data_IF_090305691133
#
_entry.id   IF_090305691133
#
_cell.length_a   1.000
_cell.length_b   1.000
_cell.length_c   1.000
_cell.angle_alpha   90.00
_cell.angle_beta   90.00
_cell.angle_gamma   90.00
#
_symmetry.space_group_name_H-M   'P 1'
#
loop_
_entity.id
_entity.type
_entity.pdbx_description
1 polymer ?
#
# COMPACT_ATOMS: atom_id res chain seq x y z
N UNK A 1 -6.42 -8.55 6.00
CA UNK A 1 -6.65 -9.59 5.56
C UNK A 1 -5.50 -10.03 5.06
N UNK A 2 -4.76 -10.05 4.11
CA UNK A 2 -3.03 -10.75 4.17
C UNK A 2 -2.74 -11.62 5.56
N UNK A 3 -2.70 -10.60 6.44
CA UNK A 3 -1.78 -11.16 7.34
C UNK A 3 -2.55 -12.17 8.13
N UNK A 4 -3.96 -12.05 8.41
CA UNK A 4 -4.97 -12.98 9.02
C UNK A 4 -5.72 -14.45 8.12
N UNK A 5 -5.89 -13.75 7.05
CA UNK A 5 -6.72 -14.66 5.93
C UNK A 5 -5.62 -15.81 4.93
N UNK A 6 -4.26 -14.76 4.50
CA UNK A 6 -3.56 -15.57 3.77
C UNK A 6 -2.35 -16.22 4.72
N UNK A 7 -1.31 -15.82 5.62
CA UNK A 7 -0.86 -16.05 6.10
C UNK A 7 -0.48 -16.17 7.21
N UNK A 8 -2.19 -16.59 8.05
CA UNK A 8 -2.80 -17.20 9.23
C UNK A 8 -1.82 -16.03 10.36
N UNK A 9 -1.51 -14.85 10.36
CA UNK A 9 -0.55 -14.23 11.70
C UNK A 9 -1.44 -13.25 11.63
N UNK A 10 -0.84 -12.55 13.09
CA UNK A 10 -1.53 -11.72 13.64
C UNK A 10 -0.75 -10.90 14.03
N UNK A 11 -0.10 -9.99 13.92
CA UNK A 11 1.19 -9.31 14.19
C UNK A 11 0.90 -7.63 15.22
N UNK A 12 1.82 -7.38 15.72
CA UNK A 12 1.37 -6.08 16.72
C UNK A 12 1.93 -4.97 15.62
N UNK A 13 0.71 -4.15 15.46
CA UNK A 13 0.87 -2.85 14.30
C UNK A 13 1.56 -1.67 15.28
N UNK A 14 2.64 -0.97 15.03
CA UNK A 14 3.19 0.15 15.50
C UNK A 14 3.86 0.84 14.34
N UNK A 15 3.06 2.20 14.56
CA UNK A 15 3.59 3.48 13.80
C UNK A 15 5.25 3.19 13.64
N UNK A 16 6.16 2.85 12.72
CA UNK A 16 7.56 2.82 12.58
C UNK A 16 7.79 4.58 12.37
N UNK A 17 9.45 4.87 12.97
CA UNK A 17 10.11 6.15 13.07
C UNK A 17 11.05 5.66 12.10
N UNK A 18 11.88 7.24 11.45
CA UNK A 18 13.32 7.03 11.21
C UNK A 18 13.42 6.23 10.07
N UNK A 19 14.50 5.76 9.66
CA UNK A 19 15.08 4.95 8.27
C UNK A 19 14.24 3.25 8.27
N UNK A 20 14.38 2.69 6.82
CA UNK A 20 13.88 1.64 6.58
C UNK A 20 14.83 0.42 7.59
N UNK A 21 16.55 0.68 7.73
CA UNK A 21 16.96 -0.05 8.78
C UNK A 21 16.69 0.00 9.95
N UNK A 22 16.30 1.25 11.09
CA UNK A 22 16.34 1.14 11.73
C UNK A 22 14.71 1.16 12.32
N UNK A 23 13.94 1.11 11.26
CA UNK A 23 12.68 0.37 11.30
C UNK A 23 12.50 -1.25 11.54
N UNK A 24 13.70 -1.46 10.54
CA UNK A 24 13.77 -3.05 11.08
C UNK A 24 14.49 -4.18 11.82
N UNK A 25 15.27 -2.93 12.43
CA UNK A 25 15.40 -3.66 14.33
C UNK A 25 14.85 -3.15 15.05
N UNK A 26 13.76 -2.62 14.91
CA UNK A 26 12.89 -2.35 16.25
C UNK A 26 11.64 -3.58 15.39
N UNK A 27 11.02 -3.70 14.79
CA UNK A 27 9.70 -4.76 14.24
C UNK A 27 10.49 -5.53 13.07
N UNK A 28 10.28 -6.94 13.40
CA UNK A 28 10.46 -7.96 12.24
C UNK A 28 9.90 -7.68 11.35
N UNK A 29 8.97 -6.80 11.06
CA UNK A 29 8.81 -6.37 9.56
C UNK A 29 8.40 -5.40 9.23
N UNK A 30 9.02 -4.48 8.01
CA UNK A 30 7.94 -3.07 7.87
C UNK A 30 7.15 -3.27 6.76
N UNK A 31 6.01 -2.47 7.08
CA UNK A 31 5.29 -1.32 5.54
C UNK A 31 5.80 -0.38 5.39
N UNK A 32 6.06 -0.27 3.82
CA UNK A 32 6.20 0.94 3.08
C UNK A 32 5.59 1.17 1.70
N UNK A 33 4.89 2.81 1.59
CA UNK A 33 4.11 2.94 0.52
C UNK A 33 4.62 4.30 -0.18
N UNK A 34 4.20 4.18 -1.41
CA UNK A 34 4.60 5.58 -2.37
C UNK A 34 6.22 5.64 -2.57
N UNK A 35 6.76 6.60 -2.94
CA UNK A 35 7.94 6.76 -3.47
C UNK A 35 9.23 6.11 -2.29
N UNK A 36 8.72 5.87 -0.93
CA UNK A 36 9.78 5.22 0.33
C UNK A 36 9.55 3.75 -0.67
N UNK A 37 8.63 3.32 -0.29
CA UNK A 37 8.44 2.10 -0.87
C UNK A 37 9.29 1.62 -2.62
N UNK A 38 8.73 2.78 -2.94
CA UNK A 38 9.54 2.20 -4.87
C UNK A 38 11.03 2.42 -5.01
N UNK A 39 11.63 3.50 -4.30
CA UNK A 39 12.90 3.54 -3.88
C UNK A 39 13.59 3.15 -3.00
N UNK A 40 13.02 2.30 -1.72
CA UNK A 40 13.92 1.78 -0.99
C UNK A 40 14.86 0.17 -1.73
N UNK A 41 16.08 0.48 -0.62
CA UNK A 41 17.36 -0.46 -0.67
C UNK A 41 17.13 -1.29 0.90
N UNK A 42 15.96 -1.79 0.62
CA UNK A 42 16.73 -3.19 1.93
C UNK A 42 17.96 -3.78 2.03
N UNK A 43 18.26 -4.10 3.06
CA UNK A 43 19.71 -4.97 3.12
C UNK A 43 19.16 -6.13 2.38
N UNK A 44 19.92 -6.60 2.24
CA UNK A 44 20.05 -8.06 1.06
C UNK A 44 19.64 -9.14 1.46
N UNK A 45 19.32 -9.52 2.83
CA UNK A 45 18.84 -10.35 3.31
C UNK A 45 17.78 -10.43 3.87
N UNK A 46 16.70 -8.82 3.12
CA UNK A 46 15.44 -8.99 3.47
C UNK A 46 14.24 -9.41 2.81
N UNK A 47 13.58 -9.93 2.56
CA UNK A 47 12.28 -10.35 2.05
C UNK A 47 11.20 -9.64 1.67
N UNK A 48 11.27 -8.98 0.96
CA UNK A 48 10.11 -8.26 -0.21
C UNK A 48 8.93 -8.62 -0.78
N UNK A 49 7.98 -8.13 -0.07
CA UNK A 49 6.57 -8.59 -0.45
C UNK A 49 5.55 -7.61 -1.24
N UNK A 50 5.36 -7.67 -2.91
CA UNK A 50 4.59 -6.89 -3.35
C UNK A 50 2.90 -7.19 -2.48
N UNK A 51 2.26 -6.69 -1.92
CA UNK A 51 0.76 -6.60 -1.26
C UNK A 51 -0.10 -6.59 -2.15
N UNK A 52 0.07 -6.02 -3.33
CA UNK A 52 -0.45 -5.97 -4.73
C UNK A 52 -0.45 -7.50 -5.31
N UNK A 53 0.16 -7.50 -5.33
CA UNK A 53 1.02 -9.07 -5.76
C UNK A 53 0.48 -10.56 -5.11
N UNK A 54 0.23 -10.02 -3.70
CA UNK A 54 0.21 -11.07 -2.60
C UNK A 54 -1.67 -10.85 -3.05
N UNK A 55 -2.26 -9.97 -2.63
CA UNK A 55 -3.56 -9.86 -3.15
C UNK A 55 -4.39 -10.26 -4.83
N UNK A 56 -3.54 -10.30 -5.18
CA UNK A 56 -4.06 -10.89 -6.72
C UNK A 56 -4.04 -12.52 -6.98
N UNK A 57 -3.22 -12.94 -6.23
CA UNK A 57 -2.44 -14.31 -5.86
C UNK A 57 -3.53 -14.67 -5.05
N UNK A 58 -4.05 -14.49 -4.23
CA UNK A 58 -5.14 -14.75 -3.36
C UNK A 58 -6.50 -14.54 -3.73
N UNK A 59 -6.72 -13.72 -4.44
CA UNK A 59 -8.07 -13.42 -4.99
C UNK A 59 -8.44 -13.38 -6.39
N UNK A 60 -7.69 -13.28 -7.41
CA UNK A 60 -7.69 -13.62 -8.50
C UNK A 60 -8.48 -12.36 -9.18
N UNK A 61 -8.33 -10.97 -7.75
CA UNK A 61 -9.03 -9.78 -8.67
C UNK A 61 -7.91 -8.68 -8.16
N UNK A 62 -7.81 -7.82 -9.32
CA UNK A 62 -7.09 -6.69 -8.81
C UNK A 62 -7.58 -5.95 -7.62
N UNK A 63 -6.34 -4.87 -6.85
CA UNK A 63 -6.71 -4.40 -5.70
C UNK A 63 -6.58 -3.16 -6.09
N UNK A 64 -7.48 -1.99 -5.14
CA UNK A 64 -7.79 -0.55 -5.80
C UNK A 64 -6.96 0.15 -4.95
N UNK A 65 -5.69 0.78 -4.86
CA UNK A 65 -5.47 1.57 -4.37
C UNK A 65 -5.27 3.11 -3.18
N UNK A 66 -6.36 4.25 -4.30
CA UNK A 66 -6.83 4.74 -4.50
C UNK A 66 -8.21 5.01 -5.33
N UNK A 67 -8.83 6.12 -5.05
CA UNK A 67 -10.16 6.57 -5.77
C UNK A 67 -10.53 7.57 -5.84
N UNK A 68 -11.06 9.06 -6.43
CA UNK A 68 -11.39 9.85 -6.58
C UNK A 68 -13.13 10.18 -5.60
N UNK A 69 -13.07 10.45 -4.63
CA UNK A 69 -14.19 10.55 -4.06
C UNK A 69 -14.75 12.05 -4.14
N UNK A 70 -16.39 12.65 -3.67
CA UNK A 70 -16.64 14.06 -3.87
C UNK A 70 -17.79 14.05 -2.74
N UNK A 71 -18.21 14.98 -2.01
CA UNK A 71 -19.39 14.71 -1.61
C UNK A 71 -20.53 15.24 -2.24
N UNK A 72 -21.82 14.69 -2.24
CA UNK A 72 -22.80 15.15 -3.10
C UNK A 72 -23.20 16.27 -3.85
N UNK A 73 -23.51 16.75 -4.72
CA UNK A 73 -23.57 18.12 -5.31
C UNK A 73 -22.12 18.72 -5.86
N UNK A 74 -20.99 18.15 -5.19
CA UNK A 74 -19.83 18.99 -5.82
C UNK A 74 -19.07 18.50 -6.92
N UNK A 75 -19.55 17.33 -7.97
CA UNK A 75 -19.04 16.87 -8.81
C UNK A 75 -20.37 17.58 -9.92
N UNK A 76 -19.48 18.33 -10.54
CA UNK A 76 -20.50 18.14 -12.01
C UNK A 76 -19.53 18.14 -13.06
N UNK A 77 -20.49 18.56 -14.65
CA UNK A 77 -19.71 17.97 -15.96
C UNK A 77 -18.49 18.56 -16.01
N UNK A 78 -18.39 19.77 -15.55
CA UNK A 78 -17.11 20.48 -16.09
C UNK A 78 -15.82 19.75 -15.40
N UNK A 79 -15.78 19.44 -13.49
CA UNK A 79 -14.96 18.87 -13.00
C UNK A 79 -14.74 17.78 -13.36
N UNK A 80 -15.57 16.38 -14.02
CA UNK A 80 -15.87 15.72 -14.62
C UNK A 80 -14.72 15.59 -15.70
N UNK A 81 -15.26 16.58 -17.09
CA UNK A 81 -14.40 16.41 -18.28
C UNK A 81 -12.94 16.85 -17.62
N UNK A 82 -12.47 17.72 -17.00
CA UNK A 82 -11.46 18.39 -16.44
C UNK A 82 -10.18 17.15 -15.99
N UNK A 83 -11.05 16.23 -15.23
CA UNK A 83 -10.21 14.95 -14.54
C UNK A 83 -10.49 13.84 -15.87
N UNK A 84 -11.54 13.55 -16.65
CA UNK A 84 -11.10 12.59 -17.49
C UNK A 84 -10.71 12.71 -18.78
N UNK A 85 -9.88 14.20 -19.42
CA UNK A 85 -9.48 14.63 -20.29
C UNK A 85 -7.56 14.69 -19.77
N UNK A 86 -7.61 14.86 -18.41
CA UNK A 86 -6.02 15.20 -17.88
C UNK A 86 -5.13 13.84 -17.73
N UNK A 87 -5.62 12.66 -18.49
CA UNK A 87 -5.84 11.30 -18.56
C UNK A 87 -3.85 11.42 -18.83
#
# INVERSE_FOLDING_TARGET
>A
VLCRQVWNIEPEFRSGHGGLDEALMDCGAVVQIGDKALFAEPPHDTLVYDLGGAWTAATGMPFVYAAWFCRPGVLDREIYEALHESR
#
